data_IF_910561053494
#
_entry.id   IF_910561053494
#
_cell.length_a   1.000
_cell.length_b   1.000
_cell.length_c   1.000
_cell.angle_alpha   90.00
_cell.angle_beta   90.00
_cell.angle_gamma   90.00
#
_symmetry.space_group_name_H-M   'P 1'
#
loop_
_entity.id
_entity.type
_entity.pdbx_description
1 polymer ?
#
# COMPACT_ATOMS: atom_id res chain seq x y z
N UNK A 1 -0.50 -4.57 -4.96
CA UNK A 1 0.17 -6.52 -4.04
C UNK A 1 1.37 -6.21 -3.86
N UNK A 2 1.74 -6.26 -2.66
CA UNK A 2 2.80 -6.20 -1.62
C UNK A 2 3.72 -7.39 -2.28
N UNK A 3 3.54 -8.66 -2.20
CA UNK A 3 4.48 -9.61 -2.72
C UNK A 3 3.81 -10.10 -3.84
N UNK A 4 4.38 -10.27 -5.52
CA UNK A 4 4.24 -11.33 -5.81
C UNK A 4 4.89 -12.36 -5.96
N UNK A 5 3.96 -13.31 -6.32
CA UNK A 5 4.81 -15.18 -6.23
C UNK A 5 4.49 -15.18 -7.40
N UNK A 6 5.08 -16.02 -8.70
CA UNK A 6 4.48 -16.42 -9.58
C UNK A 6 6.02 -16.81 -10.83
N UNK A 7 5.17 -17.75 -11.44
CA UNK A 7 6.30 -17.97 -12.52
C UNK A 7 5.78 -16.83 -13.43
N UNK A 8 6.06 -16.52 -14.56
CA UNK A 8 5.53 -15.81 -15.66
C UNK A 8 5.09 -17.12 -16.52
N UNK A 9 3.34 -16.85 -16.59
CA UNK A 9 2.72 -16.57 -17.70
C UNK A 9 3.27 -18.52 -18.43
N UNK A 10 3.80 -19.53 -17.77
CA UNK A 10 4.57 -21.20 -18.55
C UNK A 10 4.53 -21.72 -17.42
N UNK A 11 3.62 -22.82 -17.48
CA UNK A 11 4.32 -24.06 -16.90
C UNK A 11 6.21 -23.62 -16.11
N UNK A 12 6.09 -23.90 -15.15
CA UNK A 12 7.88 -24.00 -14.67
C UNK A 12 8.68 -24.83 -15.32
N UNK A 13 9.70 -24.28 -16.01
CA UNK A 13 11.33 -25.58 -16.84
C UNK A 13 11.35 -25.47 -15.54
N UNK A 14 11.76 -27.46 -15.49
CA UNK A 14 12.96 -27.31 -14.70
C UNK A 14 14.52 -26.32 -14.38
N UNK A 15 14.01 -25.86 -13.50
CA UNK A 15 15.21 -24.69 -13.28
C UNK A 15 14.76 -23.52 -13.72
N UNK A 16 13.25 -23.01 -13.20
CA UNK A 16 13.32 -21.59 -13.23
C UNK A 16 13.39 -21.28 -11.62
N UNK A 17 14.10 -19.80 -11.69
CA UNK A 17 14.57 -19.48 -10.12
C UNK A 17 13.09 -19.23 -9.31
N UNK A 18 13.04 -19.81 -8.59
CA UNK A 18 12.03 -19.20 -7.08
C UNK A 18 12.27 -18.17 -6.63
N UNK A 19 11.42 -16.74 -6.89
CA UNK A 19 11.49 -15.45 -6.20
C UNK A 19 10.35 -15.30 -6.18
N UNK A 20 10.75 -14.17 -4.90
CA UNK A 20 9.67 -13.17 -4.58
C UNK A 20 10.35 -11.95 -4.97
N UNK A 21 8.87 -10.93 -4.79
CA UNK A 21 9.32 -9.52 -5.11
C UNK A 21 9.03 -8.11 -3.84
N UNK A 22 9.43 -7.45 -3.23
CA UNK A 22 9.12 -6.49 -2.75
C UNK A 22 9.11 -5.26 -3.58
N UNK A 23 7.95 -4.23 -3.10
CA UNK A 23 7.76 -2.75 -3.74
C UNK A 23 7.17 -1.80 -2.30
N UNK A 24 8.58 -0.88 -2.04
CA UNK A 24 8.22 0.11 -1.11
C UNK A 24 8.78 1.07 -1.47
N UNK A 25 7.20 2.14 -0.66
CA UNK A 25 8.26 3.89 -0.95
C UNK A 25 8.50 4.57 -0.34
N UNK A 26 9.34 5.10 -0.49
CA UNK A 26 10.27 5.72 -0.18
C UNK A 26 10.18 7.36 -0.58
N UNK A 27 11.03 7.71 0.03
CA UNK A 27 11.01 9.53 -0.14
C UNK A 27 12.19 9.47 -1.54
N UNK A 28 12.64 8.93 -2.13
CA UNK A 28 13.24 8.69 -3.49
C UNK A 28 11.85 7.95 -4.61
N UNK A 29 10.79 7.73 -4.36
CA UNK A 29 9.70 6.98 -4.82
C UNK A 29 9.71 5.60 -4.99
N UNK A 30 9.67 4.69 -5.86
CA UNK A 30 8.99 3.24 -5.36
C UNK A 30 10.01 2.26 -5.74
N UNK A 31 10.61 1.63 -4.59
CA UNK A 31 12.13 0.88 -4.77
C UNK A 31 11.41 -0.66 -5.14
N UNK A 32 12.08 -1.37 -5.87
CA UNK A 32 11.77 -2.85 -5.90
C UNK A 32 13.09 -3.76 -5.80
N UNK A 33 12.82 -4.53 -5.10
CA UNK A 33 13.75 -5.56 -5.05
C UNK A 33 13.26 -7.47 -5.66
N UNK A 34 14.28 -7.45 -5.88
CA UNK A 34 13.73 -9.00 -6.33
C UNK A 34 14.74 -10.13 -5.74
N UNK A 35 14.38 -11.47 -5.37
CA UNK A 35 15.09 -12.00 -4.00
C UNK A 35 14.70 -14.03 -4.58
N UNK A 36 15.75 -14.30 -4.96
CA UNK A 36 15.88 -15.74 -5.17
C UNK A 36 16.00 -16.50 -3.98
N UNK A 37 14.93 -17.58 -3.85
CA UNK A 37 15.17 -18.23 -2.85
C UNK A 37 15.63 -19.80 -3.29
N UNK A 38 15.71 -20.45 -2.47
CA UNK A 38 16.75 -21.65 -2.78
C UNK A 38 15.35 -23.28 -2.45
N UNK A 39 14.64 -23.14 -2.27
CA UNK A 39 13.05 -23.71 -2.11
C UNK A 39 12.14 -23.29 -1.65
N UNK A 40 10.62 -24.45 -2.56
CA UNK A 40 9.28 -24.09 -3.02
C UNK A 40 9.07 -23.61 -1.03
N UNK A 41 9.47 -24.41 0.02
CA UNK A 41 9.47 -23.61 1.39
C UNK A 41 9.94 -21.87 1.72
N UNK A 42 11.16 -21.80 1.71
CA UNK A 42 11.00 -21.05 1.59
C UNK A 42 10.54 -19.87 0.95
N UNK A 43 10.23 -20.12 -0.67
CA UNK A 43 9.51 -19.32 -0.95
C UNK A 43 7.48 -18.82 -0.46
N UNK A 44 7.59 -19.93 0.16
CA UNK A 44 6.06 -20.29 0.93
C UNK A 44 6.27 -19.59 2.35
N UNK A 45 7.34 -19.52 3.23
CA UNK A 45 7.83 -19.13 4.32
C UNK A 45 7.64 -17.56 3.82
N UNK A 46 8.47 -16.80 3.26
CA UNK A 46 8.76 -15.70 3.38
C UNK A 46 7.77 -15.06 2.51
N UNK A 47 6.88 -15.44 1.55
CA UNK A 47 5.42 -14.62 1.60
C UNK A 47 4.77 -14.39 2.46
N UNK A 48 4.18 -15.53 3.26
CA UNK A 48 3.59 -15.89 4.37
C UNK A 48 4.15 -14.77 5.51
N UNK A 49 5.42 -14.41 5.80
CA UNK A 49 6.18 -13.92 6.91
C UNK A 49 5.73 -12.33 6.26
N UNK A 50 6.13 -12.42 5.18
CA UNK A 50 5.63 -10.68 4.76
C UNK A 50 4.21 -10.57 4.77
N UNK A 51 2.93 -10.91 4.34
CA UNK A 51 1.89 -10.84 4.19
C UNK A 51 1.58 -10.55 5.66
N UNK A 52 1.59 -11.09 6.75
CA UNK A 52 1.48 -11.17 8.55
C UNK A 52 1.87 -10.58 8.81
N UNK A 53 3.19 -9.96 8.22
CA UNK A 53 3.93 -8.82 9.02
C UNK A 53 3.46 -7.91 9.04
N UNK A 54 3.19 -7.50 7.54
CA UNK A 54 2.34 -6.30 7.21
C UNK A 54 1.25 -6.09 7.27
N UNK A 55 0.51 -7.02 7.47
CA UNK A 55 -0.97 -6.86 8.55
C UNK A 55 -1.06 -6.57 9.87
N UNK A 56 0.10 -7.32 10.75
CA UNK A 56 0.23 -6.98 11.74
C UNK A 56 0.57 -5.86 11.90
N UNK A 57 1.42 -4.94 11.43
CA UNK A 57 2.26 -3.32 11.36
C UNK A 57 0.94 -2.65 11.03
N UNK A 58 0.35 -2.93 9.87
CA UNK A 58 -0.95 -2.09 9.64
C UNK A 58 -2.18 -1.72 10.99
N UNK A 59 -1.78 -3.17 11.51
CA UNK A 59 -3.51 -3.38 12.90
C UNK A 59 -2.53 -2.60 13.81
N UNK A 60 -1.40 -2.52 14.24
CA UNK A 60 -0.74 -2.01 15.29
C UNK A 60 -0.62 -0.37 15.16
N UNK A 61 -0.49 0.00 13.99
CA UNK A 61 -0.23 1.43 13.80
C UNK A 61 -1.09 2.55 13.75
N UNK A 62 -2.43 1.43 13.57
CA UNK A 62 -4.07 1.79 13.43
C UNK A 62 -4.50 3.01 12.46
N UNK A 63 -3.46 3.82 12.06
CA UNK A 63 -3.98 5.14 11.46
C UNK A 63 -2.40 5.67 11.06
N UNK A 64 -2.42 6.14 9.70
CA UNK A 64 -1.36 6.91 9.42
C UNK A 64 -2.00 8.45 8.66
N UNK A 65 -1.76 9.49 8.56
CA UNK A 65 -2.32 10.60 8.53
C UNK A 65 -0.93 11.69 7.24
N UNK A 66 -1.65 12.11 6.78
CA UNK A 66 -0.64 13.01 5.39
C UNK A 66 -1.12 14.90 5.41
N UNK A 67 -0.27 15.37 5.77
CA UNK A 67 -1.06 16.83 5.54
C UNK A 67 -0.87 17.04 3.37
N UNK A 68 -1.64 17.92 3.44
CA UNK A 68 -1.70 17.63 1.80
C UNK A 68 -2.74 18.83 1.12
N UNK A 69 -2.77 19.14 -0.11
CA UNK A 69 -3.68 20.11 -0.38
C UNK A 69 -4.90 19.79 -1.09
N UNK A 70 -5.92 20.15 -1.03
CA UNK A 70 -7.16 19.71 -1.38
C UNK A 70 -8.07 21.12 -1.82
N UNK A 71 -7.98 21.26 -3.55
CA UNK A 71 -8.89 22.23 -4.04
C UNK A 71 -7.84 23.51 -3.72
N UNK A 72 -6.83 23.29 -3.67
CA UNK A 72 -6.09 25.02 -2.96
C UNK A 72 -6.15 25.37 -1.53
N UNK A 73 -6.84 24.34 -0.41
CA UNK A 73 -6.96 24.12 0.74
C UNK A 73 -5.94 23.12 1.64
N UNK A 74 -5.10 23.73 2.87
CA UNK A 74 -4.48 22.16 3.77
C UNK A 74 -5.75 22.18 4.42
N UNK A 75 -5.60 20.54 3.86
CA UNK A 75 -6.28 18.94 4.88
C UNK A 75 -5.47 18.37 5.08
N UNK A 76 -5.47 17.04 5.96
CA UNK A 76 -4.91 16.24 6.68
C UNK A 76 -5.83 15.09 5.65
N UNK A 77 -5.05 14.34 4.93
CA UNK A 77 -5.61 12.96 4.57
C UNK A 77 -5.25 11.96 5.74
N UNK A 78 -6.09 10.93 6.48
CA UNK A 78 -6.10 10.23 7.44
C UNK A 78 -6.54 9.15 6.71
N UNK A 79 -5.79 7.74 6.85
CA UNK A 79 -6.34 6.37 6.21
C UNK A 79 -6.40 5.56 7.75
N UNK A 80 -7.24 5.10 7.96
CA UNK A 80 -7.43 4.56 9.34
C UNK A 80 -7.72 2.79 8.92
N UNK A 81 -7.17 1.99 9.61
CA UNK A 81 -7.14 0.61 9.21
C UNK A 81 -8.57 0.14 9.45
N UNK A 82 -9.13 0.32 10.00
CA UNK A 82 -11.21 -0.26 9.92
C UNK A 82 -11.65 0.95 9.29
N UNK A 83 -11.38 2.14 9.40
CA UNK A 83 -12.36 3.41 9.27
C UNK A 83 -11.97 3.79 7.93
N UNK A 84 -11.32 3.30 7.11
CA UNK A 84 -11.16 4.40 5.82
C UNK A 84 -10.35 5.37 5.58
N UNK A 85 -11.03 5.91 5.07
CA UNK A 85 -10.33 7.44 4.57
C UNK A 85 -11.03 8.68 4.95
N UNK A 86 -10.22 9.56 5.89
CA UNK A 86 -10.74 10.39 6.20
C UNK A 86 -10.45 11.96 6.06
N UNK A 87 -11.09 13.02 5.25
CA UNK A 87 -10.21 14.32 5.23
C UNK A 87 -10.60 15.18 6.06
N UNK A 88 -10.04 15.73 7.08
CA UNK A 88 -10.26 17.01 7.54
C UNK A 88 -9.67 17.87 7.65
N UNK A 89 -9.82 19.58 8.36
CA UNK A 89 -8.96 20.64 7.87
C UNK A 89 -7.73 20.51 8.95
N UNK A 90 -6.61 20.93 8.71
CA UNK A 90 -5.42 20.90 9.24
C UNK A 90 -5.39 21.83 10.86
N UNK A 91 -6.34 22.19 11.24
CA UNK A 91 -6.46 23.00 12.33
C UNK A 91 -6.56 22.07 13.51
N UNK A 92 -6.15 22.37 15.04
CA UNK A 92 -6.17 22.04 16.42
C UNK A 92 -7.66 21.31 16.26
N UNK A 93 -8.75 20.34 16.27
CA UNK A 93 -10.03 20.33 15.89
C UNK A 93 -10.36 20.58 14.87
N UNK A 94 -10.14 20.87 13.58
CA UNK A 94 -10.82 20.79 12.65
C UNK A 94 -11.59 19.92 11.99
N UNK A 95 -12.49 20.18 11.36
CA UNK A 95 -13.89 19.70 11.11
C UNK A 95 -13.81 18.35 9.96
N UNK A 96 -14.11 17.65 10.00
CA UNK A 96 -14.12 16.83 8.63
C UNK A 96 -14.95 16.84 7.63
N UNK A 97 -14.42 16.62 6.14
CA UNK A 97 -15.03 17.21 5.33
C UNK A 97 -15.51 16.37 4.59
N UNK A 98 -14.87 15.05 4.54
CA UNK A 98 -14.85 14.06 3.71
C UNK A 98 -14.44 12.57 4.72
N UNK A 99 -15.32 11.47 4.81
CA UNK A 99 -15.12 10.10 5.47
C UNK A 99 -15.81 9.45 4.24
N UNK A 100 -15.03 7.89 3.71
CA UNK A 100 -15.14 7.18 3.05
C UNK A 100 -15.06 6.07 3.51
N UNK A 101 -15.95 4.76 3.47
CA UNK A 101 -14.76 3.46 4.29
C UNK A 101 -14.04 2.97 2.61
N UNK A 102 -13.57 1.53 2.92
CA UNK A 102 -12.43 1.06 1.68
C UNK A 102 -13.40 0.50 0.57
N UNK A 103 -14.69 0.12 1.41
CA UNK A 103 -15.86 -0.42 -0.45
C UNK A 103 -16.26 0.48 -1.41
N UNK A 104 -16.06 1.84 -0.65
CA UNK A 104 -16.21 2.94 -1.64
C UNK A 104 -15.55 3.60 -2.78
N UNK A 105 -13.76 3.01 -2.20
CA UNK A 105 -13.06 3.67 -3.18
C UNK A 105 -12.61 2.72 -4.48
N UNK A 106 -13.41 2.99 -5.65
CA UNK A 106 -13.59 2.83 -6.54
C UNK A 106 -12.19 2.54 -7.79
N UNK A 107 -11.33 3.77 -7.52
CA UNK A 107 -9.79 3.96 -7.96
C UNK A 107 -9.12 4.65 -7.12
N UNK A 108 -8.01 4.39 -7.10
CA UNK A 108 -6.75 5.06 -7.06
C UNK A 108 -5.59 5.27 -7.58
N UNK A 109 -4.99 6.45 -8.00
CA UNK A 109 -3.98 6.82 -8.75
C UNK A 109 -2.69 7.40 -7.83
N UNK A 110 -1.87 7.52 -8.86
CA UNK A 110 -0.62 8.87 -8.61
C UNK A 110 0.20 9.36 -9.85
N UNK A 111 0.12 10.74 -9.75
CA UNK A 111 1.17 11.01 -11.37
C UNK A 111 2.45 10.37 -10.75
N UNK A 112 3.09 10.03 -10.55
CA UNK A 112 4.62 9.41 -10.02
C UNK A 112 5.51 10.73 -9.46
N UNK A 113 4.87 11.73 -9.08
CA UNK A 113 5.86 13.34 -9.02
C UNK A 113 4.99 14.00 -7.54
N UNK A 114 3.67 14.24 -7.11
CA UNK A 114 2.80 14.71 -6.15
C UNK A 114 2.09 14.80 -6.05
N UNK A 115 0.83 14.19 -6.74
CA UNK A 115 -0.80 14.29 -6.52
C UNK A 115 -0.93 12.79 -7.13
N UNK A 116 -2.16 12.16 -5.84
CA UNK A 116 -2.74 11.30 -5.63
C UNK A 116 -4.20 11.60 -5.99
N UNK A 117 -5.02 10.89 -6.72
CA UNK A 117 -6.37 10.44 -6.66
C UNK A 117 -6.51 9.66 -6.40
N UNK A 118 -7.76 9.79 -5.48
CA UNK A 118 -9.04 8.78 -4.89
C UNK A 118 -10.35 8.64 -5.51
N UNK A 119 -10.40 8.20 -6.33
CA UNK A 119 -12.26 7.96 -7.07
C UNK A 119 -13.01 7.37 -5.71
N UNK A 120 -14.31 7.61 -4.93
CA UNK A 120 -15.14 7.11 -4.27
C UNK A 120 -16.67 6.75 -4.83
N UNK A 121 -16.79 6.94 -5.82
CA UNK A 121 -18.06 7.25 -6.56
C UNK A 121 -18.31 8.73 -7.64
#
# INVERSE_FOLDING_TARGET
>A
RLVHSGSGRRSPSLGSELTFATRTGSRQGIEMHVFRVETHRDLSCWTRVLVQGCHAAAELIKEVSVGCTLNGQEVKLSIHYEGGFTISREETGGSVLFRYPYEKLKMSADDGIRNLYLDFG
#
